data_IF_621521174347
#
_entry.id   IF_621521174347
#
_cell.length_a   1.000
_cell.length_b   1.000
_cell.length_c   1.000
_cell.angle_alpha   90.00
_cell.angle_beta   90.00
_cell.angle_gamma   90.00
#
_symmetry.space_group_name_H-M   'P 1'
#
loop_
_entity.id
_entity.type
_entity.pdbx_description
1 polymer ?
#
# COMPACT_ATOMS: atom_id res chain seq x y z
N UNK A 1 -14.47 -2.13 1.70
CA UNK A 1 -12.90 -2.69 1.63
C UNK A 1 -13.94 -2.10 0.09
N UNK A 2 -13.05 -2.30 -0.76
CA UNK A 2 -12.62 -2.54 -2.66
C UNK A 2 -13.28 -4.26 -2.81
N UNK A 3 -14.35 -3.69 -3.62
CA UNK A 3 -14.86 -5.39 -4.22
C UNK A 3 -13.32 -6.36 -4.21
N UNK A 4 -13.93 -7.93 -5.09
CA UNK A 4 -12.36 -8.71 -5.38
C UNK A 4 -11.73 -7.92 -7.02
N UNK A 5 -12.69 -7.78 -7.65
CA UNK A 5 -12.42 -7.00 -9.04
C UNK A 5 -11.43 -6.04 -8.42
N UNK A 6 -12.09 -5.25 -8.25
CA UNK A 6 -11.25 -3.51 -7.51
C UNK A 6 -10.36 -3.79 -7.12
N UNK A 7 -9.97 -5.34 -6.49
CA UNK A 7 -8.74 -5.64 -5.99
C UNK A 7 -7.31 -5.96 -6.41
N UNK A 8 -7.63 -6.74 -7.79
CA UNK A 8 -7.41 -7.13 -8.44
C UNK A 8 -6.48 -6.17 -10.01
N UNK A 9 -7.75 -5.22 -9.67
CA UNK A 9 -7.30 -4.04 -10.86
C UNK A 9 -5.79 -3.08 -10.18
N UNK A 10 -6.37 -2.55 -8.71
CA UNK A 10 -5.28 -2.14 -8.09
C UNK A 10 -4.48 -2.76 -7.84
N UNK A 11 -3.90 -4.12 -7.60
CA UNK A 11 -2.75 -4.89 -7.86
C UNK A 11 -1.94 -4.86 -8.69
N UNK A 12 -2.62 -4.78 -10.19
CA UNK A 12 -1.99 -5.07 -11.83
C UNK A 12 -1.46 -3.73 -11.61
N UNK A 13 -2.10 -2.49 -11.15
CA UNK A 13 -1.75 -0.97 -11.18
C UNK A 13 -1.10 -0.77 -10.55
N UNK A 14 -0.38 -1.29 -9.23
CA UNK A 14 0.87 -0.78 -8.64
C UNK A 14 1.61 -1.71 -8.90
N UNK A 15 1.66 -3.15 -9.83
CA UNK A 15 2.66 -3.41 -10.35
C UNK A 15 3.44 -4.88 -9.43
N UNK A 16 2.58 -4.61 -8.03
CA UNK A 16 2.94 -5.75 -6.96
C UNK A 16 2.34 -6.96 -7.14
N UNK A 17 2.68 -8.00 -6.30
CA UNK A 17 1.94 -9.44 -5.87
C UNK A 17 0.88 -9.52 -5.53
N UNK A 18 -0.62 -10.00 -5.15
CA UNK A 18 -1.06 -10.07 -4.24
C UNK A 18 -0.84 -10.22 -2.78
N UNK A 19 0.12 -11.58 -2.94
CA UNK A 19 0.66 -11.90 -1.79
C UNK A 19 1.53 -10.28 -0.90
N UNK A 20 2.16 -9.33 -2.11
CA UNK A 20 2.36 -8.27 -1.07
C UNK A 20 1.52 -7.22 -0.57
N UNK A 21 0.43 -7.09 -1.15
CA UNK A 21 -0.43 -6.44 -0.30
C UNK A 21 -1.21 -7.16 0.96
N UNK A 22 -0.84 -8.12 1.25
CA UNK A 22 -1.02 -8.57 2.89
C UNK A 22 -0.51 -7.92 3.90
N UNK A 23 -1.19 -7.47 5.02
CA UNK A 23 -0.84 -7.37 6.20
C UNK A 23 -0.96 -8.11 7.37
N UNK A 24 0.62 -8.73 7.54
CA UNK A 24 1.08 -9.92 8.33
C UNK A 24 0.67 -8.88 9.70
N UNK A 25 1.40 -8.04 10.44
CA UNK A 25 1.31 -8.22 11.99
C UNK A 25 -0.07 -7.06 12.33
N UNK A 26 -0.89 -7.24 12.94
CA UNK A 26 -2.35 -6.99 13.98
C UNK A 26 -3.22 -7.53 13.08
N UNK A 27 -3.33 -8.48 12.48
CA UNK A 27 -4.48 -9.15 11.53
C UNK A 27 -4.08 -10.86 11.64
N UNK A 28 -5.25 -11.28 11.36
CA UNK A 28 -5.16 -12.89 11.48
C UNK A 28 -4.21 -13.36 10.29
N UNK A 29 -3.56 -13.11 9.73
CA UNK A 29 -2.85 -13.58 8.79
C UNK A 29 -2.07 -15.05 9.25
N UNK A 30 -1.61 -14.78 10.26
CA UNK A 30 -1.13 -16.22 10.79
C UNK A 30 -1.65 -17.34 11.11
N UNK A 31 -2.93 -16.86 12.35
CA UNK A 31 -4.24 -17.58 12.63
C UNK A 31 -4.86 -18.39 10.87
N UNK A 32 -4.90 -17.51 9.99
CA UNK A 32 -5.52 -18.07 8.38
C UNK A 32 -4.37 -18.63 8.00
N UNK A 33 -3.35 -19.28 8.53
CA UNK A 33 -2.54 -19.92 7.55
C UNK A 33 -1.78 -19.39 6.66
N UNK A 34 -1.98 -17.58 6.30
CA UNK A 34 -1.70 -17.26 4.37
C UNK A 34 -0.28 -17.11 4.25
N UNK A 35 0.19 -17.66 5.16
CA UNK A 35 1.97 -17.67 5.28
C UNK A 35 2.25 -18.66 4.18
N UNK A 36 1.74 -19.69 3.97
CA UNK A 36 1.41 -21.23 2.72
C UNK A 36 1.90 -20.24 1.36
N UNK A 37 2.92 -21.01 0.98
CA UNK A 37 3.91 -20.82 -0.48
C UNK A 37 2.70 -20.86 -1.32
N UNK A 38 2.09 -22.24 -1.28
CA UNK A 38 1.47 -23.22 -2.13
C UNK A 38 -0.08 -22.63 -2.41
N UNK A 39 -0.33 -21.08 -1.45
CA UNK A 39 -1.56 -20.48 -1.95
C UNK A 39 -1.81 -19.83 -2.81
N UNK A 40 -2.57 -19.90 -3.82
CA UNK A 40 -2.81 -18.77 -4.87
C UNK A 40 -2.97 -17.74 -4.57
N UNK A 41 -3.04 -16.70 -5.84
CA UNK A 41 -3.23 -15.00 -5.10
C UNK A 41 -5.22 -15.48 -5.14
N UNK A 42 -6.12 -16.10 -5.94
CA UNK A 42 -7.23 -15.87 -5.76
C UNK A 42 -7.21 -16.74 -4.24
N UNK A 43 -7.11 -16.85 -3.47
CA UNK A 43 -6.83 -17.28 -2.31
C UNK A 43 -6.61 -16.33 -1.45
N UNK A 44 -5.77 -15.83 -1.49
CA UNK A 44 -5.40 -14.67 -0.85
C UNK A 44 -5.93 -13.57 -0.86
N UNK A 45 -6.65 -13.48 -2.53
CA UNK A 45 -8.27 -11.85 -2.33
C UNK A 45 -9.10 -11.92 -2.09
N UNK A 46 -9.51 -13.70 -1.76
CA UNK A 46 -10.84 -14.07 -0.76
C UNK A 46 -10.67 -13.76 0.58
N UNK A 47 -9.50 -14.01 1.00
CA UNK A 47 -8.93 -13.79 2.15
C UNK A 47 -9.05 -12.41 2.86
N UNK A 48 -8.91 -10.84 1.60
CA UNK A 48 -8.68 -9.90 1.76
C UNK A 48 -9.78 -9.44 1.98
N UNK A 49 -10.87 -10.07 0.98
CA UNK A 49 -12.13 -9.50 0.91
C UNK A 49 -13.26 -10.23 1.96
N UNK A 50 -12.76 -11.07 2.74
CA UNK A 50 -13.87 -11.92 3.73
C UNK A 50 -12.82 -10.81 5.35
N UNK A 51 -11.76 -10.35 5.43
CA UNK A 51 -11.31 -9.78 6.32
C UNK A 51 -10.19 -8.88 6.08
N UNK A 52 -11.26 -7.46 5.62
CA UNK A 52 -10.14 -6.09 5.02
C UNK A 52 -9.28 -5.92 5.99
N UNK A 53 -9.05 -6.18 6.93
CA UNK A 53 -8.10 -5.79 7.71
C UNK A 53 -6.70 -6.64 7.50
N UNK A 54 -6.78 -7.38 6.83
CA UNK A 54 -5.44 -8.28 5.88
C UNK A 54 -5.09 -7.43 4.80
N UNK A 55 -5.95 -6.06 4.32
CA UNK A 55 -5.06 -5.53 3.65
C UNK A 55 -4.00 -4.24 3.82
N UNK A 56 -2.70 -4.19 3.53
CA UNK A 56 -2.20 -3.42 4.14
C UNK A 56 -2.43 -1.80 3.58
N UNK A 57 -2.26 -0.74 4.43
CA UNK A 57 -2.22 0.63 3.95
C UNK A 57 -1.48 1.34 4.06
N UNK A 58 -1.57 2.75 3.48
CA UNK A 58 -2.35 3.19 2.52
C UNK A 58 -2.55 2.69 1.46
N UNK A 59 -3.24 2.45 0.45
CA UNK A 59 -3.61 2.53 -1.05
C UNK A 59 -3.73 3.78 -1.62
N UNK A 60 -3.24 4.10 -2.72
CA UNK A 60 -3.22 5.50 -3.41
C UNK A 60 -3.33 5.30 -4.53
N UNK A 61 -4.84 6.09 -5.05
CA UNK A 61 -4.70 6.08 -6.50
C UNK A 61 -4.76 7.76 -7.14
N UNK A 62 -4.54 7.98 -7.94
CA UNK A 62 -4.18 9.35 -8.99
C UNK A 62 -4.59 9.33 -10.45
N UNK A 63 -4.10 10.21 -10.90
CA UNK A 63 -4.06 10.31 -12.39
C UNK A 63 -2.71 9.75 -12.60
N UNK A 64 -1.77 9.70 -11.99
CA UNK A 64 -0.19 9.30 -11.89
C UNK A 64 0.08 8.27 -12.08
N UNK A 65 -1.00 7.01 -11.47
CA UNK A 65 -0.55 5.84 -11.05
C UNK A 65 -1.37 5.36 -9.48
N UNK A 66 -1.20 3.96 -9.49
CA UNK A 66 -1.55 3.67 -7.83
C UNK A 66 -0.18 3.19 -7.34
N UNK A 67 -0.49 3.25 -5.93
CA UNK A 67 0.95 2.98 -4.70
C UNK A 67 0.34 1.98 -3.81
N UNK A 68 0.77 1.41 -3.25
CA UNK A 68 1.35 1.05 -1.70
C UNK A 68 1.68 2.14 -0.91
N UNK A 69 1.55 3.11 -0.16
CA UNK A 69 2.54 4.24 0.30
C UNK A 69 2.91 3.49 1.32
N UNK A 70 4.20 2.53 1.67
CA UNK A 70 5.00 1.62 2.33
C UNK A 70 6.24 2.03 2.07
N UNK A 71 7.01 3.06 2.43
CA UNK A 71 6.82 3.87 3.59
C UNK A 71 5.78 5.09 3.09
N UNK A 72 5.29 5.83 3.57
CA UNK A 72 4.19 6.73 3.27
C UNK A 72 4.99 7.98 2.16
N UNK A 73 5.89 8.48 2.12
CA UNK A 73 6.23 9.03 1.25
C UNK A 73 6.52 8.79 -0.27
N UNK A 74 6.32 7.42 -0.58
CA UNK A 74 6.69 6.46 -1.69
C UNK A 74 5.15 7.20 -2.79
N UNK A 75 4.46 7.86 -1.69
CA UNK A 75 2.73 9.20 -2.43
C UNK A 75 3.56 10.18 -3.39
N UNK A 76 4.39 10.68 -3.16
CA UNK A 76 5.09 11.65 -3.57
C UNK A 76 5.25 11.39 -5.56
N UNK A 77 5.77 10.17 -5.24
CA UNK A 77 5.93 9.80 -7.04
C UNK A 77 4.81 9.64 -7.83
N UNK A 78 3.61 9.77 -7.26
CA UNK A 78 2.34 9.65 -7.77
C UNK A 78 1.08 11.18 -7.22
N UNK A 79 1.77 11.79 -7.00
CA UNK A 79 1.04 13.38 -6.90
C UNK A 79 1.00 14.30 -7.90
N UNK A 80 0.01 14.79 -8.39
CA UNK A 80 0.33 15.41 -9.99
C UNK A 80 0.93 16.65 -9.55
N UNK A 81 0.66 17.03 -8.36
CA UNK A 81 1.28 18.76 -7.80
C UNK A 81 2.68 18.36 -6.63
N UNK A 82 3.13 19.02 -7.21
CA UNK A 82 4.54 19.17 -6.21
C UNK A 82 4.08 19.54 -4.45
N UNK A 83 4.79 19.47 -3.70
CA UNK A 83 5.05 19.59 -2.08
C UNK A 83 4.85 20.75 -1.64
N UNK A 84 4.32 21.91 -1.26
CA UNK A 84 4.17 23.49 -1.65
C UNK A 84 5.05 24.25 -0.28
N UNK A 85 5.05 22.95 0.51
CA UNK A 85 5.96 23.25 2.09
C UNK A 85 7.06 22.18 2.40
N UNK A 86 7.98 22.24 3.23
CA UNK A 86 8.72 21.43 4.11
C UNK A 86 7.37 20.30 4.53
N UNK A 87 8.01 18.74 4.30
CA UNK A 87 7.35 17.85 5.10
C UNK A 87 8.12 17.48 6.35
N UNK A 88 7.77 17.08 7.46
CA UNK A 88 8.42 15.83 8.43
C UNK A 88 6.90 15.29 8.79
N UNK A 89 7.21 13.79 8.99
CA UNK A 89 6.71 12.68 9.85
C UNK A 89 6.44 12.97 10.88
N UNK A 90 5.69 12.38 11.81
CA UNK A 90 5.40 12.51 12.73
C UNK A 90 6.26 12.05 13.77
N UNK A 91 6.86 11.25 13.64
CA UNK A 91 8.41 10.88 13.91
C UNK A 91 9.64 11.79 13.93
N UNK A 92 9.36 12.72 13.38
CA UNK A 92 10.03 13.71 13.30
C UNK A 92 11.17 13.15 11.90
N UNK A 93 11.05 12.36 11.22
CA UNK A 93 11.96 11.94 9.62
C UNK A 93 11.52 13.27 9.29
N UNK A 94 12.40 14.26 8.69
CA UNK A 94 12.21 14.99 7.34
C UNK A 94 11.88 14.60 6.36
N UNK A 95 11.15 14.61 5.19
CA UNK A 95 11.03 14.07 3.75
C UNK A 95 11.37 15.18 2.84
N UNK A 96 11.11 16.32 2.83
CA UNK A 96 10.77 17.47 2.06
C UNK A 96 11.68 18.67 2.93
N UNK A 97 12.84 19.14 2.86
CA UNK A 97 13.12 20.03 3.17
C UNK A 97 12.36 21.70 2.78
N UNK A 98 13.40 22.88 3.28
CA UNK A 98 12.58 23.99 3.40
C UNK A 98 12.76 24.35 1.86
N UNK A 99 13.50 24.01 1.38
CA UNK A 99 13.98 24.64 -0.61
C UNK A 99 13.03 23.56 -1.44
N UNK A 100 12.43 22.48 -1.06
CA UNK A 100 11.75 21.52 -1.66
C UNK A 100 11.93 20.36 -2.57
N UNK A 101 13.04 19.88 -1.71
CA UNK A 101 14.26 18.54 -2.09
C UNK A 101 13.58 17.47 -1.22
N UNK A 102 13.40 16.95 -1.98
CA UNK A 102 13.62 15.14 -1.17
C UNK A 102 14.90 14.72 -0.08
N UNK A 103 14.30 14.36 1.19
CA UNK A 103 16.06 14.36 1.59
C UNK A 103 15.63 13.10 2.36
N UNK A 104 14.81 11.96 2.10
CA UNK A 104 14.54 10.82 2.53
C UNK A 104 13.75 10.24 1.34
#
# INVERSE_FOLDING_TARGET
PPSRDKLIELVAQMGISVRALLRQKGTPYDELGLGDAALSDDALLDAMVAHPILMNRPLVVTPLGTRLCRPCEAVLDILPLPQRAAFTKEDGTRVINDQGERVA
#
